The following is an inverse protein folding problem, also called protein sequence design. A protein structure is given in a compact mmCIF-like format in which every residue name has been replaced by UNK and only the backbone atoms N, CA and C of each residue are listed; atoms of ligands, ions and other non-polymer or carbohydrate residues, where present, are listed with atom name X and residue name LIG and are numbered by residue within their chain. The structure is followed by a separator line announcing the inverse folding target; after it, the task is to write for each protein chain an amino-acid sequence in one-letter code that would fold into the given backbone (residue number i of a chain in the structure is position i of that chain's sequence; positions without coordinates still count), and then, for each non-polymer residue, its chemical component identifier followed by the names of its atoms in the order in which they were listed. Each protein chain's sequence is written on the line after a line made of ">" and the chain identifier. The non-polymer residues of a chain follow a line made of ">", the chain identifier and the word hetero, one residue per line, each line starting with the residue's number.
data_IF_182512543325
#
_entry.id   IF_182512543325
#
_cell.length_a   1.000
_cell.length_b   1.000
_cell.length_c   1.000
_cell.angle_alpha   90.00
_cell.angle_beta   90.00
_cell.angle_gamma   90.00
#
_symmetry.space_group_name_H-M   'P 1'
#
loop_
_entity.id
_entity.type
_entity.pdbx_description
1 polymer ?
#
# COMPACT_ATOMS: atom_id res chain seq x y z
N UNK A 1 -23.21 2.12 31.53
CA UNK A 1 -22.34 2.18 31.08
C UNK A 1 -21.59 3.03 29.75
N UNK A 2 -20.91 3.94 29.77
CA UNK A 2 -20.27 4.77 29.30
C UNK A 2 -19.66 3.80 28.02
N UNK A 3 -19.45 3.06 27.94
CA UNK A 3 -19.54 2.22 26.59
C UNK A 3 -19.69 1.86 25.05
N UNK A 4 -21.30 1.75 25.87
CA UNK A 4 -22.24 2.43 24.12
C UNK A 4 -22.09 3.79 23.83
N UNK A 5 -22.05 4.54 24.82
CA UNK A 5 -22.44 5.76 24.14
C UNK A 5 -20.55 6.63 23.57
N UNK A 6 -19.82 5.71 23.96
CA UNK A 6 -18.09 6.28 23.48
C UNK A 6 -18.04 5.42 22.20
N UNK A 7 -18.99 3.96 22.07
CA UNK A 7 -18.68 3.14 20.88
C UNK A 7 -19.59 4.13 19.57
N UNK A 8 -20.82 4.88 19.80
CA UNK A 8 -21.45 5.83 19.26
C UNK A 8 -20.53 6.74 18.71
N UNK A 9 -20.35 7.92 19.34
CA UNK A 9 -19.30 8.90 18.92
C UNK A 9 -17.80 8.24 18.34
N UNK A 10 -17.23 7.03 18.70
CA UNK A 10 -16.13 6.81 17.96
C UNK A 10 -16.53 6.43 16.73
N UNK A 11 -17.81 5.57 16.54
CA UNK A 11 -17.83 5.15 15.34
C UNK A 11 -18.39 6.39 13.87
N UNK A 12 -18.97 7.56 14.63
CA UNK A 12 -19.40 9.10 13.94
C UNK A 12 -17.79 9.42 14.03
N UNK A 13 -17.36 9.75 14.73
CA UNK A 13 -15.84 10.62 14.80
C UNK A 13 -14.85 9.38 13.56
N UNK A 14 -15.06 7.97 14.01
CA UNK A 14 -13.82 7.27 13.49
C UNK A 14 -14.52 6.74 12.17
N UNK A 15 -15.55 7.57 11.22
CA UNK A 15 -15.85 7.26 10.27
C UNK A 15 -15.27 6.94 8.55
N UNK A 16 -13.82 7.88 9.16
CA UNK A 16 -12.65 7.56 7.90
C UNK A 16 -11.60 7.50 8.49
N UNK A 17 -11.52 6.98 9.53
CA UNK A 17 -10.10 6.88 10.68
C UNK A 17 -9.42 5.45 9.60
N UNK A 18 -10.29 4.75 8.76
CA UNK A 18 -9.74 3.42 8.21
C UNK A 18 -8.76 2.32 8.90
N UNK A 19 -9.22 2.13 9.75
CA UNK A 19 -8.37 1.12 10.44
C UNK A 19 -8.26 -0.20 9.77
N UNK A 20 -7.05 -0.67 9.60
CA UNK A 20 -6.66 -1.59 8.68
C UNK A 20 -5.18 -0.68 7.84
N UNK A 21 -5.14 0.09 7.69
CA UNK A 21 -4.38 1.06 6.45
C UNK A 21 -3.09 0.79 7.34
N UNK A 22 -2.47 -0.11 7.14
CA UNK A 22 -1.52 -0.62 7.75
C UNK A 22 -0.17 0.19 7.69
N UNK A 23 0.28 0.74 8.96
CA UNK A 23 0.77 2.11 8.96
C UNK A 23 2.56 1.01 8.44
N UNK A 24 2.67 -0.06 8.12
CA UNK A 24 3.92 -0.35 7.44
C UNK A 24 4.02 -0.42 6.09
N UNK A 25 2.68 -0.65 5.27
CA UNK A 25 2.59 -0.81 4.00
C UNK A 25 2.23 0.84 3.33
N UNK A 26 1.58 1.07 4.20
CA UNK A 26 1.22 2.46 3.96
C UNK A 26 2.14 3.76 4.13
N UNK A 27 3.49 3.73 3.49
CA UNK A 27 4.48 4.22 3.05
C UNK A 27 5.20 4.15 1.81
N UNK A 28 5.27 5.13 1.15
CA UNK A 28 5.41 4.90 -0.15
C UNK A 28 6.50 4.27 -0.84
N UNK A 29 7.40 3.96 -0.41
CA UNK A 29 8.64 3.14 -0.89
C UNK A 29 8.38 2.09 -0.44
N UNK A 30 7.95 1.30 1.08
CA UNK A 30 7.61 0.18 1.43
C UNK A 30 6.05 -0.52 0.40
N UNK A 31 4.98 0.39 0.13
CA UNK A 31 3.81 0.13 -0.75
C UNK A 31 4.22 -0.63 -2.06
N UNK A 32 5.42 0.52 -3.07
CA UNK A 32 5.67 0.57 -4.40
C UNK A 32 6.34 -1.26 -4.05
N UNK A 33 7.11 -1.29 -3.11
CA UNK A 33 8.16 -2.75 -3.32
C UNK A 33 7.02 -3.79 -3.40
N UNK A 34 6.06 -3.87 -2.57
CA UNK A 34 5.51 -5.01 -2.37
C UNK A 34 4.45 -4.80 -3.43
N UNK A 35 3.95 -4.04 -4.13
CA UNK A 35 3.34 -3.74 -5.11
C UNK A 35 4.18 -3.77 -6.55
N UNK A 36 5.64 -4.25 -6.42
CA UNK A 36 6.50 -4.50 -7.65
C UNK A 36 6.50 -6.27 -7.24
N UNK A 37 6.91 -6.41 -6.28
CA UNK A 37 6.84 -8.39 -5.71
C UNK A 37 5.67 -8.48 -6.00
N UNK A 38 4.68 -8.63 -5.66
CA UNK A 38 2.99 -9.20 -6.02
C UNK A 38 2.96 -9.19 -7.09
N UNK A 39 2.98 -8.21 -8.32
CA UNK A 39 2.96 -8.44 -9.76
C UNK A 39 3.86 -8.92 -10.40
N UNK A 40 5.48 -9.20 -9.90
CA UNK A 40 6.52 -9.87 -10.39
C UNK A 40 6.76 -11.51 -9.44
N UNK A 41 5.77 -12.60 -9.53
CA UNK A 41 5.73 -13.77 -8.39
C UNK A 41 6.79 -13.96 -8.40
N UNK A 42 7.65 -14.82 -9.57
CA UNK A 42 9.46 -15.34 -9.57
C UNK A 42 10.04 -14.12 -7.92
N UNK A 43 9.78 -13.28 -8.41
CA UNK A 43 10.61 -12.56 -7.20
C UNK A 43 11.17 -11.23 -8.35
N UNK A 44 11.97 -10.16 -7.64
CA UNK A 44 13.10 -9.56 -8.36
C UNK A 44 14.14 -9.04 -7.75
N UNK A 45 14.90 -8.92 -8.54
CA UNK A 45 16.67 -8.54 -7.69
C UNK A 45 16.44 -7.18 -7.17
N UNK A 46 17.19 -6.99 -6.12
CA UNK A 46 17.69 -5.67 -5.84
C UNK A 46 18.05 -4.20 -7.05
N UNK A 47 18.54 -4.44 -8.05
CA UNK A 47 18.77 -3.88 -8.86
C UNK A 47 16.94 -3.97 -9.89
N UNK A 48 16.37 -4.52 -10.25
CA UNK A 48 15.56 -4.20 -10.70
C UNK A 48 14.20 -3.54 -10.00
N UNK A 49 14.02 -4.14 -8.56
CA UNK A 49 13.67 -3.44 -7.57
C UNK A 49 14.04 -1.55 -7.19
N UNK A 50 15.32 -1.23 -7.30
CA UNK A 50 15.99 -0.50 -7.14
C UNK A 50 15.12 0.78 -8.38
N UNK A 51 15.00 0.32 -10.25
CA UNK A 51 14.69 0.74 -10.72
C UNK A 51 13.19 1.18 -11.13
N UNK A 52 12.81 -0.26 -10.62
CA UNK A 52 11.17 -0.03 -10.90
C UNK A 52 10.47 0.61 -9.73
N UNK A 53 10.88 1.06 -8.59
CA UNK A 53 10.57 2.13 -7.55
C UNK A 53 11.18 3.45 -7.28
N UNK A 54 12.31 3.54 -8.12
CA UNK A 54 13.31 4.90 -8.21
C UNK A 54 13.59 5.04 -6.73
N UNK A 55 14.09 4.01 -6.57
CA UNK A 55 14.77 4.66 -4.58
C UNK A 55 16.32 4.43 -5.40
N UNK A 56 17.11 5.12 -4.17
CA UNK A 56 18.34 4.89 -3.82
C UNK A 56 18.89 3.53 -3.12
N UNK A 57 20.07 2.95 -3.22
CA UNK A 57 20.88 1.66 -2.98
C UNK A 57 20.56 1.76 -1.04
N UNK A 58 20.77 2.72 -0.21
CA UNK A 58 20.47 3.18 0.85
C UNK A 58 18.69 3.00 1.59
N UNK A 59 18.26 3.78 0.67
CA UNK A 59 16.80 3.57 1.01
C UNK A 59 15.84 2.21 0.43
N UNK A 60 16.45 1.31 -0.33
CA UNK A 60 15.78 0.19 -0.30
C UNK A 60 16.43 -0.97 0.66
N UNK A 61 17.46 -0.51 0.65
CA UNK A 61 18.52 -1.39 1.69
C UNK A 61 17.15 -1.29 2.64
N UNK A 62 17.37 -0.27 3.11
CA UNK A 62 16.43 0.27 4.78
C UNK A 62 15.34 -0.38 4.51
N UNK A 63 14.17 -0.35 3.10
CA UNK A 63 12.80 -0.65 3.13
C UNK A 63 13.13 -2.31 3.13
N UNK A 64 13.41 -2.55 2.30
CA UNK A 64 14.21 -3.96 2.52
C UNK A 64 14.43 -5.31 4.04
N UNK A 65 15.00 -3.99 4.74
CA UNK A 65 14.99 -4.67 6.12
C UNK A 65 14.01 -4.84 6.90
N UNK A 66 13.38 -3.51 6.65
CA UNK A 66 12.02 -3.69 7.61
C UNK A 66 10.78 -4.66 7.36
N UNK A 67 10.75 -5.06 5.45
CA UNK A 67 9.92 -5.32 5.50
C UNK A 67 10.34 -7.27 5.66
N UNK A 68 11.50 -7.34 5.64
CA UNK A 68 12.07 -9.23 5.78
C UNK A 68 11.91 -8.97 7.41
N UNK A 69 12.14 -8.46 8.14
CA UNK A 69 12.14 -8.38 9.35
C UNK A 69 10.40 -8.63 9.71
N UNK A 70 9.82 -8.28 9.00
CA UNK A 70 8.06 -7.97 9.50
C UNK A 70 7.77 -9.39 8.59
N UNK A 71 8.61 -9.92 8.27
CA UNK A 71 8.36 -11.91 7.66
C UNK A 71 7.02 -11.41 6.53
N UNK A 72 7.63 -9.86 5.87
CA UNK A 72 6.16 -9.97 4.43
C UNK A 72 7.04 -10.33 3.30
N UNK A 73 8.51 -10.54 3.32
CA UNK A 73 9.37 -10.83 1.78
C UNK A 73 10.67 -11.46 2.32
N UNK A 74 10.99 -12.47 1.59
CA UNK A 74 12.06 -13.00 1.62
C UNK A 74 13.53 -12.50 0.75
N UNK A 75 14.49 -12.40 1.43
CA UNK A 75 15.60 -11.94 0.44
C UNK A 75 16.49 -13.31 0.64
N UNK A 76 16.93 -13.89 -0.83
CA UNK A 76 17.84 -14.45 -1.40
C UNK A 76 19.01 -14.05 -1.78
N UNK A 77 20.24 -14.47 -0.57
CA UNK A 77 21.47 -13.79 -1.51
C UNK A 77 22.41 -15.31 -1.88
N UNK A 78 22.64 -15.05 -3.60
CA UNK A 78 23.46 -16.34 -4.27
C UNK A 78 24.40 -15.63 -5.08
N UNK A 79 24.68 -16.56 -5.87
CA UNK A 79 25.31 -15.99 -6.90
C UNK A 79 24.95 -16.45 -8.32
N UNK A 80 25.11 -15.29 -8.86
CA UNK A 80 25.18 -16.00 -10.52
C UNK A 80 26.23 -15.45 -11.70
N UNK A 81 26.99 -16.78 -11.85
CA UNK A 81 28.05 -16.63 -12.90
C UNK A 81 29.05 -16.04 -11.71
N UNK A 82 29.89 -14.89 -11.78
CA UNK A 82 30.66 -14.44 -10.70
C UNK A 82 30.47 -12.96 -9.83
N UNK A 83 29.16 -12.72 -10.15
CA UNK A 83 28.28 -11.83 -9.26
C UNK A 83 27.37 -12.34 -7.88
N UNK A 84 27.39 -11.70 -6.59
CA UNK A 84 26.47 -11.92 -5.99
C UNK A 84 25.30 -11.32 -6.63
N UNK A 85 24.37 -11.83 -6.54
CA UNK A 85 22.56 -12.15 -6.53
C UNK A 85 21.66 -11.02 -5.29
N UNK A 86 21.08 -10.67 -5.31
CA UNK A 86 20.13 -10.32 -4.08
C UNK A 86 18.59 -10.81 -4.87
N UNK A 87 18.13 -11.61 -4.95
CA UNK A 87 16.46 -11.98 -4.75
C UNK A 87 15.39 -11.71 -4.29
N UNK A 88 14.79 -10.57 -4.50
CA UNK A 88 13.62 -10.48 -3.38
C UNK A 88 11.86 -11.10 -3.46
N UNK A 89 11.56 -12.10 -2.61
CA UNK A 89 10.14 -12.31 -2.65
C UNK A 89 9.12 -11.94 -1.84
N UNK A 90 7.85 -11.55 -2.05
CA UNK A 90 6.89 -11.60 -1.30
C UNK A 90 6.11 -12.98 -0.64
N UNK A 91 6.08 -12.96 0.53
CA UNK A 91 5.71 -14.14 1.62
C UNK A 91 4.28 -13.90 1.11
N UNK A 92 3.73 -15.59 1.78
CA UNK A 92 2.11 -15.57 1.89
C UNK A 92 1.55 -14.47 2.79
N UNK A 93 2.71 -14.43 4.14
CA UNK A 93 1.97 -13.58 5.54
C UNK A 93 2.32 -12.18 4.13
N UNK A 94 2.98 -11.55 3.24
CA UNK A 94 3.14 -10.53 2.96
C UNK A 94 2.06 -10.13 2.09
N UNK A 95 1.33 -11.21 1.12
CA UNK A 95 0.61 -11.19 0.31
C UNK A 95 -0.38 -11.02 1.17
N UNK A 96 -0.80 -11.49 2.08
CA UNK A 96 -1.98 -11.70 2.82
C UNK A 96 -2.61 -10.39 3.49
N UNK A 97 -1.16 -9.53 4.43
CA UNK A 97 -1.57 -8.60 4.42
C UNK A 97 -1.66 -7.26 3.24
N UNK A 98 -1.18 -7.16 2.44
CA UNK A 98 -0.65 -6.40 0.99
C UNK A 98 -2.35 -6.57 0.85
N UNK A 99 -3.10 -7.84 0.63
CA UNK A 99 -4.16 -7.81 0.18
C UNK A 99 -5.22 -7.13 0.84
N UNK A 100 -5.38 -7.36 2.23
CA UNK A 100 -5.95 -6.59 3.50
C UNK A 100 -5.73 -5.34 3.32
N UNK A 101 -4.29 -4.65 3.26
CA UNK A 101 -4.59 -3.21 2.78
C UNK A 101 -5.16 -2.53 1.61
N UNK A 102 -5.22 -3.23 0.43
CA UNK A 102 -5.50 -2.85 -0.61
C UNK A 102 -7.11 -2.70 -0.99
N UNK A 103 -7.89 -3.92 -0.04
CA UNK A 103 -9.71 -3.66 0.82
C UNK A 103 -10.01 -2.54 1.52
N UNK A 104 -8.75 -2.19 2.26
CA UNK A 104 -9.25 -1.03 3.25
C UNK A 104 -8.97 0.49 2.02
N UNK A 105 -8.23 0.35 1.27
CA UNK A 105 -7.70 1.53 0.17
C UNK A 105 -8.97 1.79 -0.51
N UNK A 106 -9.36 0.59 -0.74
CA UNK A 106 -10.68 0.54 -1.94
C UNK A 106 -11.74 1.07 -1.28
N UNK A 107 -11.56 1.13 -0.12
CA UNK A 107 -12.66 1.64 0.55
C UNK A 107 -12.89 3.39 0.98
N UNK A 108 -11.61 3.76 1.32
CA UNK A 108 -11.05 5.20 0.86
C UNK A 108 -11.01 6.09 -0.51
N UNK A 109 -10.66 4.96 -1.25
CA UNK A 109 -11.35 5.62 -2.74
C UNK A 109 -12.67 5.49 -3.41
N UNK A 110 -13.52 4.85 -2.82
CA UNK A 110 -14.80 4.71 -3.20
C UNK A 110 -15.78 5.76 -2.38
N UNK A 111 -15.14 5.76 -1.15
CA UNK A 111 -16.06 7.42 -0.32
C UNK A 111 -15.93 8.24 -0.89
N UNK A 112 -14.19 9.18 -1.11
CA UNK A 112 -13.71 9.73 -1.90
C UNK A 112 -14.08 10.28 -3.46
N UNK A 113 -14.46 8.71 -4.26
CA UNK A 113 -15.00 9.02 -5.37
C UNK A 113 -16.24 9.41 -5.69
N UNK A 114 -17.33 8.39 -4.49
CA UNK A 114 -18.74 8.95 -4.61
C UNK A 114 -18.53 10.41 -4.27
N UNK A 115 -17.83 11.66 -3.15
CA UNK A 115 -18.21 12.84 -3.16
C UNK A 115 -17.98 13.33 -4.33
N UNK A 116 -16.52 12.89 -5.08
CA UNK A 116 -16.16 13.75 -6.10
C UNK A 116 -17.03 13.74 -6.94
N UNK A 117 -17.78 12.88 -7.48
CA UNK A 117 -18.99 12.18 -8.79
C UNK A 117 -20.09 13.83 -8.42
N UNK A 118 -20.52 13.45 -6.95
CA UNK A 118 -21.70 14.27 -6.55
C UNK A 118 -21.24 15.79 -7.21
N UNK A 119 -19.73 16.19 -7.14
CA UNK A 119 -19.49 17.44 -6.96
C UNK A 119 -19.34 17.86 -8.56
N UNK A 120 -18.80 17.03 -9.10
CA UNK A 120 -18.65 16.62 -10.85
C UNK A 120 -20.03 17.10 -11.38
N UNK A 121 -21.41 16.29 -10.96
CA UNK A 121 -22.46 16.71 -11.24
C UNK A 121 -23.09 17.88 -11.18
N UNK A 122 -22.79 18.47 -9.63
CA UNK A 122 -23.54 19.99 -9.39
C UNK A 122 -22.67 21.11 -10.28
N UNK A 123 -21.49 20.81 -10.62
CA UNK A 123 -20.38 21.93 -11.62
C UNK A 123 -21.07 21.58 -12.88
N UNK A 124 -21.34 20.27 -13.67
CA UNK A 124 -21.91 20.43 -14.80
C UNK A 124 -23.29 20.94 -14.90
N UNK A 125 -24.03 20.85 -14.03
CA UNK A 125 -25.84 21.50 -14.06
C UNK A 125 -25.62 23.07 -13.48
N UNK A 126 -24.84 23.57 -13.02
CA UNK A 126 -24.80 24.92 -12.81
C UNK A 126 -24.15 25.26 -14.04
N UNK A 127 -23.30 24.52 -15.53
CA UNK A 127 -23.07 25.29 -16.08
C UNK A 127 -24.05 25.22 -17.26
N UNK A 128 -24.76 24.02 -17.24
CA UNK A 128 -26.12 24.08 -18.13
C UNK A 128 -27.46 24.92 -17.81
N UNK A 129 -27.34 25.19 -16.58
CA UNK A 129 -28.16 26.31 -16.21
C UNK A 129 -27.95 27.95 -16.74
N UNK A 130 -26.69 27.97 -16.68
CA UNK A 130 -26.06 29.26 -16.74
C UNK A 130 -25.60 29.65 -18.26
N UNK A 131 -26.04 28.66 -19.64
CA UNK A 131 -25.88 28.65 -20.64
C UNK A 131 -27.67 28.47 -21.09
#
# INVERSE_FOLDING_TARGET
>A
MSSKKHTRSAEGEAQFAYQGLDRLIHEHARLSVLTALITNNPGLSFNELKKMCQLTDGNLSRHLAILDEAGLITIFKGIEGNRSLTLCRITSEGRKRYTEYLAVLERVVTDAAGAIRVDGQRKETDKTLRS
#
